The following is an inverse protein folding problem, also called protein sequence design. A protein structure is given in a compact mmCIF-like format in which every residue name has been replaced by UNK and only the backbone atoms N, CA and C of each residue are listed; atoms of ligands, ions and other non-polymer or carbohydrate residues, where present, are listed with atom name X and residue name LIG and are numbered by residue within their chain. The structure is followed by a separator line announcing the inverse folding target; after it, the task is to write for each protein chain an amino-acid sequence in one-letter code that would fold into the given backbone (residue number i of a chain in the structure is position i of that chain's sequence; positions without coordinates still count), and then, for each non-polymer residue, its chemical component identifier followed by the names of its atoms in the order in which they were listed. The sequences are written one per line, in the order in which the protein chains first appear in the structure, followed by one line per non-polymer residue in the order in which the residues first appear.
data_IF_563616304146
#
_entry.id   IF_563616304146
#
_cell.length_a   1.000
_cell.length_b   1.000
_cell.length_c   1.000
_cell.angle_alpha   90.00
_cell.angle_beta   90.00
_cell.angle_gamma   90.00
#
_symmetry.space_group_name_H-M   'P 1'
#
loop_
_entity.id
_entity.type
_entity.pdbx_description
1 polymer ?
#
# COMPACT_ATOMS: atom_id res chain seq x y z
N UNK A 1 15.27 1.76 -23.16
CA UNK A 1 14.79 2.55 -21.76
C UNK A 1 15.62 2.13 -20.87
N UNK A 2 16.30 2.61 -20.00
CA UNK A 2 16.96 1.95 -19.00
C UNK A 2 16.33 1.72 -18.04
N UNK A 3 16.15 0.47 -17.47
CA UNK A 3 15.83 0.74 -16.63
C UNK A 3 16.29 1.07 -14.88
N UNK A 4 16.39 2.36 -14.56
CA UNK A 4 16.48 2.86 -13.21
C UNK A 4 16.80 1.59 -11.76
N UNK A 5 17.88 1.29 -11.37
CA UNK A 5 18.23 0.69 -9.80
C UNK A 5 16.79 0.17 -9.37
N UNK A 6 16.23 -0.65 -8.29
CA UNK A 6 15.21 -0.61 -7.39
C UNK A 6 15.29 0.46 -6.54
N UNK A 7 14.72 0.95 -5.86
CA UNK A 7 14.50 2.24 -5.22
C UNK A 7 15.04 1.37 -3.56
N UNK A 8 15.93 1.79 -2.98
CA UNK A 8 16.02 1.58 -1.56
C UNK A 8 15.04 2.11 -0.76
N UNK A 9 14.05 1.83 0.35
CA UNK A 9 13.16 2.24 1.05
C UNK A 9 14.04 3.28 2.39
N UNK A 10 13.23 4.44 2.68
CA UNK A 10 14.19 5.26 3.35
C UNK A 10 13.12 6.04 3.94
N UNK A 11 13.11 6.59 5.31
CA UNK A 11 12.27 7.22 6.24
C UNK A 11 11.56 8.48 5.36
N UNK A 12 12.10 9.13 4.22
CA UNK A 12 11.68 10.16 4.18
C UNK A 12 10.65 9.65 2.74
N UNK A 13 11.05 8.50 2.67
CA UNK A 13 10.01 7.77 1.25
C UNK A 13 8.61 7.17 2.02
N UNK A 14 8.90 6.52 3.21
CA UNK A 14 7.54 6.25 4.10
C UNK A 14 6.67 7.10 4.60
N UNK A 15 7.40 8.14 4.87
CA UNK A 15 6.92 9.62 5.30
C UNK A 15 5.82 10.13 4.40
N UNK A 16 6.64 10.10 2.93
CA UNK A 16 5.87 10.41 2.28
C UNK A 16 4.69 9.76 1.48
N UNK A 17 4.58 8.92 1.63
CA UNK A 17 3.64 7.58 1.14
C UNK A 17 2.65 8.11 2.73
N UNK A 18 2.78 8.14 3.92
CA UNK A 18 1.98 8.00 5.06
C UNK A 18 1.08 9.22 4.95
N UNK A 19 1.64 10.50 4.39
CA UNK A 19 0.94 11.75 3.99
C UNK A 19 0.18 11.51 2.64
N UNK A 20 0.17 10.71 1.89
CA UNK A 20 -0.27 10.71 0.15
C UNK A 20 -1.47 9.83 0.26
N UNK A 21 -1.02 8.61 1.00
CA UNK A 21 -1.48 7.61 0.67
C UNK A 21 -3.39 8.19 1.07
N UNK A 22 -3.40 8.42 2.45
CA UNK A 22 -5.00 8.81 2.85
C UNK A 22 -5.12 9.58 2.37
N UNK A 23 -4.89 10.59 1.39
CA UNK A 23 -5.87 11.61 0.72
C UNK A 23 -5.93 11.08 -0.60
N UNK A 24 -5.77 9.77 -1.04
CA UNK A 24 -6.26 8.96 -2.12
C UNK A 24 -6.93 7.73 -1.88
N UNK A 25 -7.42 7.56 -0.38
CA UNK A 25 -8.34 6.64 -0.02
C UNK A 25 -9.82 7.08 0.03
N UNK A 26 -11.19 6.71 0.68
CA UNK A 26 -12.30 6.81 1.64
C UNK A 26 -11.70 8.23 2.74
N UNK A 27 -12.46 8.93 2.57
CA UNK A 27 -12.36 9.90 3.22
C UNK A 27 -12.46 9.36 5.00
N UNK A 28 -12.65 8.21 5.25
CA UNK A 28 -13.16 7.43 6.84
C UNK A 28 -12.11 6.21 7.07
N UNK A 29 -10.91 6.09 5.64
CA UNK A 29 -10.17 5.07 6.08
C UNK A 29 -8.93 5.28 6.87
N UNK A 30 -8.46 4.50 7.31
CA UNK A 30 -7.23 5.06 7.82
C UNK A 30 -5.84 3.84 7.25
N UNK A 31 -4.76 4.65 7.35
CA UNK A 31 -3.50 3.39 6.77
C UNK A 31 -2.15 3.77 7.38
N UNK A 32 -1.46 2.86 8.05
CA UNK A 32 -0.24 2.97 8.25
C UNK A 32 0.60 1.91 7.19
N UNK A 33 1.77 2.81 7.57
CA UNK A 33 2.77 2.71 6.26
C UNK A 33 3.95 2.56 7.11
N UNK A 34 4.53 1.30 6.65
CA UNK A 34 6.27 0.87 6.86
C UNK A 34 7.34 0.31 6.48
N UNK A 35 8.59 0.70 6.38
CA UNK A 35 9.42 -0.21 5.79
C UNK A 35 9.39 -1.35 5.87
N UNK A 36 9.26 -2.23 4.85
CA UNK A 36 9.90 -3.75 4.97
C UNK A 36 11.28 -4.06 5.73
N UNK A 37 11.15 -5.47 6.82
CA UNK A 37 12.26 -5.36 7.41
C UNK A 37 13.44 -6.87 6.59
N UNK A 38 12.42 -7.65 5.99
CA UNK A 38 13.02 -8.35 5.27
C UNK A 38 13.21 -8.09 3.43
N UNK A 39 12.75 -6.97 3.00
CA UNK A 39 13.05 -6.52 1.85
C UNK A 39 13.41 -5.12 1.85
N UNK A 40 14.31 -4.41 1.71
CA UNK A 40 14.94 -3.18 1.26
C UNK A 40 14.39 -2.38 0.75
N UNK A 41 13.76 -3.10 -0.11
CA UNK A 41 12.90 -2.21 -1.90
C UNK A 41 11.43 -2.13 -1.51
N UNK A 42 11.03 -2.59 -0.10
CA UNK A 42 9.42 -3.06 0.23
C UNK A 42 9.27 -2.24 0.95
N UNK A 43 7.12 -1.61 0.94
CA UNK A 43 6.69 -1.15 2.16
C UNK A 43 5.64 -2.30 2.42
N UNK A 44 5.01 -1.84 3.99
CA UNK A 44 4.09 -2.63 4.42
C UNK A 44 3.14 -1.45 4.52
N UNK A 45 1.62 -1.88 3.74
CA UNK A 45 1.26 -1.15 3.81
C UNK A 45 -0.72 -2.00 4.81
N UNK A 46 -1.04 -1.12 5.45
CA UNK A 46 -1.96 -1.76 6.41
C UNK A 46 -2.85 -0.46 6.12
N UNK A 47 -4.12 -1.19 5.71
CA UNK A 47 -5.18 0.00 5.53
C UNK A 47 -6.30 -0.72 6.00
N UNK A 48 -6.93 0.23 7.10
CA UNK A 48 -8.76 -0.38 7.62
C UNK A 48 -9.78 0.70 7.50
N UNK A 49 -10.60 -0.23 6.65
CA UNK A 49 -12.06 0.58 6.41
C UNK A 49 -12.42 0.98 7.99
N UNK A 50 -12.82 2.20 7.69
CA UNK A 50 -14.00 3.06 8.13
C UNK A 50 -15.42 2.19 8.42
N UNK A 51 -16.21 2.16 9.27
CA UNK A 51 -17.55 1.58 9.26
C UNK A 51 -17.94 0.00 10.05
N UNK A 52 -19.39 -0.28 9.25
CA UNK A 52 -19.73 -1.98 10.18
C UNK A 52 -18.98 -2.90 9.89
N UNK A 53 -18.05 -2.91 8.50
CA UNK A 53 -17.53 -3.99 8.59
C UNK A 53 -16.06 -3.99 9.01
N UNK A 54 -15.54 -3.40 10.00
CA UNK A 54 -14.00 -3.43 10.81
C UNK A 54 -13.09 -3.89 9.68
N UNK A 55 -13.09 -4.00 8.65
CA UNK A 55 -11.68 -5.16 7.86
C UNK A 55 -10.75 -3.89 8.20
N UNK A 56 -9.28 -4.94 8.33
CA UNK A 56 -7.72 -4.43 7.57
C UNK A 56 -7.53 -5.29 6.84
N UNK A 57 -6.92 -4.59 5.96
CA UNK A 57 -6.57 -5.38 5.04
C UNK A 57 -4.86 -5.32 5.02
N UNK A 58 -3.47 -6.06 4.36
CA UNK A 58 -2.54 -5.74 4.78
C UNK A 58 -2.01 -6.03 2.91
N UNK A 59 -0.74 -5.12 2.65
CA UNK A 59 -0.39 -5.09 1.25
C UNK A 59 1.36 -5.14 0.98
N UNK A 60 1.49 -5.94 0.46
CA UNK A 60 3.19 -5.53 0.21
C UNK A 60 3.46 -4.58 -0.90
N UNK A 61 3.56 -3.55 -1.07
CA UNK A 61 4.58 -2.62 -1.87
C UNK A 61 5.73 -2.77 -2.70
N UNK A 62 6.33 -3.02 -3.55
CA UNK A 62 7.61 -3.47 -4.01
C UNK A 62 7.70 -2.50 -5.13
N UNK A 63 8.72 -1.24 -5.02
CA UNK A 63 9.59 -0.97 -5.75
C UNK A 63 10.70 -2.00 -6.25
N UNK A 64 10.17 -1.95 -8.21
CA UNK A 64 10.90 -2.54 -9.02
C UNK A 64 11.51 -1.75 -9.51
N UNK A 65 11.54 -0.29 -10.02
CA UNK A 65 12.47 0.40 -10.64
C UNK A 65 12.12 2.01 -9.99
N UNK A 66 12.57 3.18 -10.35
CA UNK A 66 12.31 4.98 -9.50
C UNK A 66 10.57 5.20 -9.94
N UNK A 67 9.87 4.12 -11.07
CA UNK A 67 8.57 4.65 -11.54
C UNK A 67 7.33 3.46 -11.50
N UNK A 68 7.72 2.33 -11.34
CA UNK A 68 7.12 0.98 -11.22
C UNK A 68 7.15 0.66 -9.30
N UNK A 69 5.31 0.29 -9.23
CA UNK A 69 5.94 -0.60 -7.90
C UNK A 69 4.96 -1.81 -8.36
N UNK A 70 5.05 -3.13 -7.91
CA UNK A 70 4.24 -4.03 -7.75
C UNK A 70 3.82 -4.44 -6.20
N UNK A 71 2.48 -4.46 -6.15
CA UNK A 71 1.43 -4.27 -5.18
C UNK A 71 0.98 -6.05 -4.65
N UNK A 72 0.69 -6.67 -4.04
CA UNK A 72 0.32 -7.56 -3.14
C UNK A 72 -0.67 -7.66 -2.05
N UNK A 73 -1.65 -8.52 -2.52
CA UNK A 73 -2.43 -8.29 -1.37
C UNK A 73 -1.67 -9.31 -0.16
N UNK A 74 -1.92 -9.54 0.96
CA UNK A 74 -1.31 -10.52 2.14
C UNK A 74 -1.91 -10.92 2.83
N UNK A 75 -3.23 -10.52 3.33
CA UNK A 75 -4.08 -10.54 4.30
C UNK A 75 -5.10 -9.66 4.85
N UNK A 76 -6.12 -10.57 4.65
CA UNK A 76 -7.67 -9.37 5.46
C UNK A 76 -8.06 -10.32 6.62
N UNK A 77 -8.85 -9.04 7.57
CA UNK A 77 -9.24 -9.36 8.97
C UNK A 77 -10.19 -8.53 9.04
N UNK A 78 -11.17 -9.52 9.97
CA UNK A 78 -12.53 -8.53 10.42
C UNK A 78 -12.31 -8.30 11.83
N UNK A 79 -12.59 -7.70 12.40
CA UNK A 79 -12.48 -6.89 14.09
C UNK A 79 -11.30 -7.95 14.73
N UNK A 80 -11.64 -8.89 15.42
CA UNK A 80 -10.08 -9.31 15.95
C UNK A 80 -9.85 -11.14 15.36
N UNK A 81 -10.73 -11.62 14.01
CA UNK A 81 -10.86 -12.64 13.88
C UNK A 81 -9.95 -12.10 11.85
N UNK A 82 -9.24 -13.57 11.53
CA UNK A 82 -9.12 -13.36 10.08
C UNK A 82 -10.19 -13.30 9.68
N UNK A 83 -10.36 -12.76 8.20
CA UNK A 83 -11.43 -12.49 7.02
C UNK A 83 -11.09 -13.62 6.40
N UNK A 84 -12.15 -13.82 5.53
CA UNK A 84 -12.13 -15.32 4.55
C UNK A 84 -11.38 -14.53 2.99
N UNK A 85 -10.42 -14.39 2.78
CA UNK A 85 -9.86 -14.05 2.05
C UNK A 85 -10.17 -13.83 0.09
N UNK A 86 -11.08 -15.25 0.34
CA UNK A 86 -11.76 -15.75 -0.99
C UNK A 86 -13.36 -15.03 -1.07
N UNK A 87 -13.41 -14.48 0.18
CA UNK A 87 -14.71 -13.28 -0.35
C UNK A 87 -14.72 -12.09 -1.32
N UNK A 88 -16.04 -12.44 -1.94
CA UNK A 88 -16.08 -10.80 -3.39
C UNK A 88 -15.85 -9.83 -2.85
N UNK A 89 -15.99 -9.78 -1.01
CA UNK A 89 -16.41 -8.51 -0.23
C UNK A 89 -14.76 -7.79 -0.92
N UNK A 90 -14.01 -8.76 0.04
CA UNK A 90 -12.52 -8.74 0.40
C UNK A 90 -11.65 -8.49 -0.82
N UNK A 91 -11.83 -9.27 -2.08
CA UNK A 91 -11.13 -8.89 -3.48
C UNK A 91 -11.84 -7.73 -4.44
N UNK A 92 -12.77 -7.27 -4.12
CA UNK A 92 -13.42 -5.77 -4.01
C UNK A 92 -12.59 -4.22 -3.50
N UNK A 93 -12.54 -4.80 -2.38
CA UNK A 93 -12.21 -4.18 -1.68
C UNK A 93 -10.03 -4.03 -1.93
N UNK A 94 -9.65 -5.32 -1.85
CA UNK A 94 -8.32 -5.63 -2.03
C UNK A 94 -8.32 -5.07 -3.51
N UNK A 95 -8.76 -4.82 -4.64
CA UNK A 95 -8.56 -4.47 -6.49
C UNK A 95 -8.65 -2.98 -6.22
N UNK A 96 -9.77 -2.33 -5.54
CA UNK A 96 -9.64 -1.07 -5.24
C UNK A 96 -8.48 -0.31 -4.50
N UNK A 97 -8.24 -0.88 -3.60
CA UNK A 97 -6.80 -0.34 -2.33
C UNK A 97 -5.65 -0.36 -3.28
N UNK A 98 -5.49 -1.54 -3.98
CA UNK A 98 -4.12 -1.97 -5.21
C UNK A 98 -3.85 -0.73 -6.26
N UNK A 99 -5.54 -0.55 -6.93
CA UNK A 99 -5.31 1.01 -7.76
C UNK A 99 -5.02 2.08 -6.88
N UNK A 100 -5.16 2.54 -5.50
CA UNK A 100 -5.36 3.69 -5.08
C UNK A 100 -3.50 3.44 -3.90
N UNK A 101 -2.75 2.46 -4.22
CA UNK A 101 -1.47 2.29 -4.00
C UNK A 101 -0.76 2.77 -5.01
N UNK A 102 -1.49 2.12 -6.28
CA UNK A 102 -0.44 2.38 -7.69
C UNK A 102 -0.68 4.25 -7.94
N UNK A 103 -2.20 5.18 -7.32
CA UNK A 103 -2.12 6.36 -7.73
C UNK A 103 -1.10 7.21 -6.70
N UNK A 104 -0.97 6.30 -5.63
CA UNK A 104 -0.07 6.74 -4.56
C UNK A 104 1.45 6.60 -4.99
N UNK A 105 1.41 5.75 -5.65
CA UNK A 105 3.23 6.00 -6.41
C UNK A 105 3.37 6.57 -7.44
N UNK A 106 2.60 6.35 -8.25
CA UNK A 106 2.73 7.82 -9.41
C UNK A 106 3.00 9.09 -8.76
N UNK A 107 1.87 9.43 -7.65
CA UNK A 107 2.26 10.96 -7.42
C UNK A 107 3.19 11.03 -6.42
N UNK A 108 3.70 9.89 -6.00
CA UNK A 108 5.14 10.24 -5.30
C UNK A 108 6.06 9.87 -6.34
N UNK A 109 6.27 9.64 -7.67
CA UNK A 109 7.34 9.63 -8.93
C UNK A 109 8.18 10.82 -8.86
N UNK A 110 7.78 12.49 -8.48
CA UNK A 110 8.75 13.56 -8.11
C UNK A 110 9.86 13.30 -6.81
N UNK A 111 9.65 12.48 -5.92
CA UNK A 111 10.17 12.12 -5.10
C UNK A 111 11.36 10.84 -4.72
N UNK A 112 11.11 10.22 -5.55
CA UNK A 112 11.52 8.81 -6.35
C UNK A 112 12.64 9.18 -7.69
N UNK A 113 12.66 10.19 -8.07
CA UNK A 113 13.66 11.06 -9.21
C UNK A 113 14.85 11.39 -8.74
N UNK A 114 15.25 11.82 -7.71
CA UNK A 114 16.13 12.87 -7.03
C UNK A 114 18.11 11.71 -7.18
#
# INVERSE_FOLDING_TARGET
MKHQEPIRIDQNLVNAWGRTLPELLNSTDSVDVKADSLDPHALQIFIRTAGHSEYGLQFKCVYVDDREVKVYFVSAHKGQGCADEESEVVEELADDYIRHIHECAQALQTITHA
#
